data_IF_024482255981
#
_entry.id   IF_024482255981
#
_cell.length_a   1.000
_cell.length_b   1.000
_cell.length_c   1.000
_cell.angle_alpha   90.00
_cell.angle_beta   90.00
_cell.angle_gamma   90.00
#
_symmetry.space_group_name_H-M   'P 1'
#
loop_
_entity.id
_entity.type
_entity.pdbx_description
1 polymer ?
#
# COMPACT_ATOMS: atom_id res chain seq x y z
N UNK A 1 21.11 -6.45 -29.42
CA UNK A 1 20.57 -5.82 -28.01
C UNK A 1 18.87 -5.61 -28.35
N UNK A 2 18.25 -5.47 -28.06
CA UNK A 2 16.46 -5.95 -27.97
C UNK A 2 15.91 -4.54 -27.01
N UNK A 3 16.24 -3.62 -27.22
CA UNK A 3 15.56 -2.51 -26.08
C UNK A 3 13.93 -2.46 -26.64
N UNK A 4 13.25 -2.55 -25.55
CA UNK A 4 11.94 -1.87 -25.26
C UNK A 4 10.58 -2.57 -25.78
N UNK A 5 9.76 -3.58 -25.45
CA UNK A 5 8.31 -3.84 -25.88
C UNK A 5 7.61 -2.54 -24.91
N UNK A 6 7.06 -1.60 -26.00
CA UNK A 6 5.89 -0.71 -24.87
C UNK A 6 4.59 -1.88 -24.72
N UNK A 7 4.11 -1.32 -23.71
CA UNK A 7 2.59 -2.22 -22.88
C UNK A 7 1.56 -0.83 -22.53
N UNK A 8 1.05 -0.68 -24.27
CA UNK A 8 -0.20 0.13 -24.07
C UNK A 8 -1.19 -0.74 -23.39
N UNK A 9 -1.90 0.10 -21.84
CA UNK A 9 -3.23 -0.63 -21.69
C UNK A 9 -3.91 0.23 -21.63
N UNK A 10 -4.91 0.33 -22.70
CA UNK A 10 -6.15 1.05 -23.01
C UNK A 10 -6.97 0.98 -22.10
N UNK A 11 -7.66 2.42 -21.17
CA UNK A 11 -8.97 2.63 -21.05
C UNK A 11 -10.03 1.61 -19.66
N UNK A 12 -10.20 2.53 -18.82
CA UNK A 12 -11.49 2.87 -19.19
C UNK A 12 -11.86 3.70 -17.11
N UNK A 13 -12.24 4.97 -17.77
CA UNK A 13 -12.30 5.93 -16.53
C UNK A 13 -13.58 5.66 -16.04
N UNK A 14 -13.82 4.97 -15.22
CA UNK A 14 -14.80 4.80 -14.36
C UNK A 14 -15.00 5.42 -13.52
N UNK A 15 -15.73 6.30 -12.72
CA UNK A 15 -15.73 7.24 -12.02
C UNK A 15 -16.53 6.02 -11.09
N UNK A 16 -15.14 5.69 -10.54
CA UNK A 16 -15.26 5.01 -8.78
C UNK A 16 -15.63 5.89 -7.72
N UNK A 17 -17.08 5.71 -6.99
CA UNK A 17 -17.23 6.25 -5.97
C UNK A 17 -16.30 5.80 -4.61
N UNK A 18 -16.09 6.85 -4.40
CA UNK A 18 -14.77 7.10 -3.59
C UNK A 18 -15.47 5.75 -2.89
N UNK A 19 -15.30 4.57 -2.29
CA UNK A 19 -15.44 4.04 -1.29
C UNK A 19 -14.07 4.35 0.16
N UNK A 20 -14.79 5.19 0.88
CA UNK A 20 -14.21 5.06 2.02
C UNK A 20 -13.90 3.78 2.63
N UNK A 21 -12.80 3.17 1.89
CA UNK A 21 -12.08 2.14 2.55
C UNK A 21 -11.16 1.69 4.00
N UNK A 22 -12.31 1.89 5.25
CA UNK A 22 -11.68 1.26 5.92
C UNK A 22 -10.61 0.73 6.23
N UNK A 23 -9.49 1.06 7.44
CA UNK A 23 -8.15 0.00 7.47
C UNK A 23 -9.01 -1.25 8.04
N UNK A 24 -8.20 -2.07 7.35
CA UNK A 24 -8.19 -3.63 7.84
C UNK A 24 -6.76 -4.24 8.87
N UNK A 25 -7.12 -4.70 10.11
CA UNK A 25 -5.66 -5.12 10.38
C UNK A 25 -4.71 -6.23 9.67
N UNK A 26 -5.72 -6.71 8.64
CA UNK A 26 -4.38 -7.79 7.57
C UNK A 26 -3.91 -6.69 6.55
N UNK A 27 -4.19 -5.63 6.60
CA UNK A 27 -2.90 -5.29 5.56
C UNK A 27 -1.38 -4.71 6.65
N UNK A 28 -1.40 -5.22 7.53
CA UNK A 28 0.36 -5.60 8.49
C UNK A 28 0.58 -6.56 7.37
N UNK A 29 -0.19 -7.75 6.86
CA UNK A 29 0.97 -8.68 6.00
C UNK A 29 1.95 -8.27 5.01
N UNK A 30 1.15 -6.63 4.66
CA UNK A 30 1.49 -6.04 3.46
C UNK A 30 2.67 -4.94 4.17
N UNK A 31 2.70 -4.88 5.01
CA UNK A 31 3.74 -4.06 5.86
C UNK A 31 2.92 -2.28 5.82
N UNK A 32 1.54 -2.27 6.09
CA UNK A 32 0.95 -1.20 5.92
C UNK A 32 0.15 -1.18 7.31
N UNK A 33 0.44 0.09 7.97
CA UNK A 33 -0.82 0.45 9.33
C UNK A 33 -1.36 2.17 8.86
N UNK A 34 -2.32 1.83 9.72
CA UNK A 34 -3.16 3.56 9.28
C UNK A 34 -2.15 4.53 10.01
N UNK A 35 -2.57 5.53 9.27
CA UNK A 35 -1.90 7.14 9.72
C UNK A 35 -3.03 8.08 9.86
N UNK A 36 -3.39 8.75 11.48
CA UNK A 36 -4.52 9.74 11.21
C UNK A 36 -3.33 11.02 11.38
N UNK A 37 -3.80 12.07 10.55
CA UNK A 37 -3.42 13.33 10.82
C UNK A 37 -3.45 14.03 11.34
N UNK A 38 -5.07 14.09 11.81
CA UNK A 38 -5.53 14.76 12.47
C UNK A 38 -7.03 14.25 13.47
N UNK A 39 -7.74 14.92 14.07
CA UNK A 39 -9.17 14.03 14.70
C UNK A 39 -9.88 14.27 13.34
N UNK A 40 -10.59 14.89 12.25
CA UNK A 40 -11.11 14.20 11.16
C UNK A 40 -10.32 14.00 10.26
N UNK A 41 -9.07 13.88 10.24
CA UNK A 41 -8.54 13.45 8.89
C UNK A 41 -8.61 12.09 8.05
N UNK A 42 -8.69 11.49 6.79
CA UNK A 42 -9.36 10.25 6.06
C UNK A 42 -7.88 9.34 6.72
N UNK A 43 -8.14 8.30 7.17
CA UNK A 43 -7.10 7.49 7.31
C UNK A 43 -6.63 7.17 5.70
N UNK A 44 -5.13 7.41 5.99
CA UNK A 44 -4.12 7.13 5.15
C UNK A 44 -2.81 5.78 5.53
N UNK A 45 -2.86 4.68 4.60
CA UNK A 45 -1.95 3.59 5.07
C UNK A 45 -0.02 4.49 4.74
N UNK A 46 0.39 4.10 6.22
CA UNK A 46 1.80 4.26 6.32
C UNK A 46 2.37 3.20 6.06
N UNK A 47 3.41 3.02 5.08
CA UNK A 47 4.69 1.82 5.13
C UNK A 47 5.58 1.79 6.51
N UNK A 48 5.16 0.36 7.48
CA UNK A 48 6.15 0.75 8.25
C UNK A 48 7.66 0.72 8.15
N UNK A 49 8.25 0.12 7.02
CA UNK A 49 9.51 -0.18 6.61
C UNK A 49 10.25 1.05 6.08
N UNK A 50 9.74 1.98 5.19
CA UNK A 50 9.89 3.28 4.87
C UNK A 50 9.42 4.45 4.99
N UNK A 51 8.05 4.23 6.01
CA UNK A 51 7.57 5.66 6.71
C UNK A 51 6.46 6.11 5.04
N UNK A 52 6.46 5.95 4.38
CA UNK A 52 6.29 6.35 3.47
C UNK A 52 4.31 6.11 3.48
N UNK A 53 3.59 7.34 3.48
CA UNK A 53 2.35 7.61 3.30
C UNK A 53 1.67 7.53 2.25
N UNK A 54 0.70 6.59 1.54
CA UNK A 54 0.00 7.00 0.17
C UNK A 54 -1.36 7.06 0.45
N UNK A 55 -1.89 7.59 -0.75
CA UNK A 55 -3.05 8.29 -0.40
C UNK A 55 -4.48 7.27 -0.37
N UNK A 56 -5.39 7.15 0.19
CA UNK A 56 -6.97 6.54 0.32
C UNK A 56 -6.55 5.80 -0.74
N UNK A 57 -6.52 6.05 -2.29
CA UNK A 57 -6.56 5.50 -3.55
C UNK A 57 -5.68 4.27 -3.38
N UNK A 58 -4.67 4.48 -2.64
CA UNK A 58 -3.93 2.61 -2.54
C UNK A 58 -3.87 1.77 -1.58
N UNK A 59 -5.45 2.31 -0.47
CA UNK A 59 -5.46 0.84 0.61
C UNK A 59 -5.77 -0.09 -0.08
N UNK A 60 -6.27 -0.45 -1.16
CA UNK A 60 -6.25 -1.80 -2.13
C UNK A 60 -5.66 -2.08 -1.98
N UNK A 61 -5.47 -3.72 -1.25
CA UNK A 61 -4.55 -4.51 -1.27
C UNK A 61 -3.48 -5.10 -2.37
N UNK A 62 -4.04 -4.80 -3.38
CA UNK A 62 -3.31 -5.15 -5.20
C UNK A 62 -2.16 -3.42 -4.82
N UNK A 63 -2.31 -2.63 -4.55
CA UNK A 63 -1.76 -1.51 -4.63
C UNK A 63 -0.94 -1.43 -3.40
N UNK A 64 -0.91 -1.44 -2.41
CA UNK A 64 -0.21 -2.26 -1.33
C UNK A 64 0.70 -3.23 -1.00
N UNK A 65 0.42 -4.13 -1.70
CA UNK A 65 1.24 -5.29 -1.96
C UNK A 65 2.39 -4.89 -3.24
N UNK A 66 1.65 -4.42 -4.22
CA UNK A 66 2.83 -3.55 -5.30
C UNK A 66 3.82 -3.08 -4.98
N UNK A 67 3.87 -1.82 -3.95
CA UNK A 67 4.70 -0.99 -2.88
C UNK A 67 5.42 -1.75 -2.30
N UNK A 68 4.73 -2.71 -1.49
CA UNK A 68 5.98 -3.53 -0.75
C UNK A 68 6.49 -4.61 -1.82
N UNK A 69 6.11 -4.93 -2.86
CA UNK A 69 7.17 -5.93 -4.34
C UNK A 69 8.16 -4.67 -4.44
N UNK A 70 7.66 -3.70 -5.28
CA UNK A 70 8.70 -2.84 -5.40
C UNK A 70 9.41 -2.15 -4.86
N UNK A 71 9.22 -1.70 -3.50
CA UNK A 71 10.29 -1.00 -2.99
C UNK A 71 10.82 -1.72 -1.68
N UNK A 72 10.53 -3.01 -1.36
CA UNK A 72 11.18 -3.72 -0.18
C UNK A 72 10.79 -5.40 -0.78
N UNK A 73 11.34 -5.81 -1.96
CA UNK A 73 11.54 -7.15 -2.33
C UNK A 73 11.83 -8.03 -1.17
N UNK A 74 12.73 -7.56 -0.57
CA UNK A 74 13.42 -8.72 0.38
C UNK A 74 12.26 -8.84 1.80
N UNK A 75 11.45 -8.34 1.66
CA UNK A 75 10.26 -8.36 2.47
C UNK A 75 9.17 -9.44 1.89
N UNK A 76 9.41 -9.90 0.85
CA UNK A 76 8.69 -10.58 0.39
C UNK A 76 8.78 -12.30 1.01
N UNK A 77 7.43 -12.77 1.17
CA UNK A 77 7.16 -13.95 2.23
C UNK A 77 7.65 -14.22 3.39
N UNK A 78 7.84 -12.77 4.46
CA UNK A 78 8.29 -12.20 5.38
C UNK A 78 6.56 -12.33 6.31
N UNK A 79 6.67 -13.53 7.65
CA UNK A 79 5.78 -13.19 8.10
C UNK A 79 5.60 -12.20 9.14
N UNK A 80 4.10 -11.65 9.18
CA UNK A 80 2.94 -10.75 9.93
C UNK A 80 4.17 -10.18 10.96
N UNK A 81 4.56 -10.90 11.87
CA UNK A 81 5.05 -10.96 13.11
C UNK A 81 6.85 -9.86 12.37
N UNK A 82 7.30 -9.99 11.38
CA UNK A 82 8.49 -9.10 11.04
C UNK A 82 8.09 -7.48 11.13
N UNK A 83 6.49 -7.60 10.03
CA UNK A 83 6.26 -5.88 9.87
C UNK A 83 5.57 -5.24 11.20
N UNK A 84 4.84 -6.06 11.86
CA UNK A 84 4.54 -5.99 13.48
C UNK A 84 5.60 -4.90 14.51
N UNK A 85 7.23 -6.03 13.95
CA UNK A 85 8.01 -5.14 14.72
C UNK A 85 8.55 -3.88 14.16
N UNK A 86 7.91 -3.13 13.44
CA UNK A 86 8.32 -1.79 12.36
C UNK A 86 7.02 -1.21 13.30
N UNK A 87 6.03 -1.64 13.58
CA UNK A 87 4.76 -1.07 13.42
C UNK A 87 4.59 -0.69 15.20
N UNK A 88 5.33 -0.99 16.08
CA UNK A 88 5.28 -0.41 17.18
C UNK A 88 6.79 0.81 17.78
N UNK A 89 6.79 1.10 16.97
CA UNK A 89 7.93 2.50 17.05
C UNK A 89 7.25 3.81 16.00
#
# INVERSE_FOLDING_TARGET
>A
MKRFLESESANTKKQKTQANRKYDDSYLQFGFVVKFGSENSTPLPQCVICQETLSNQSMKPSLLKRHQLSKHPETENKPIEFFSFFSLK
#
